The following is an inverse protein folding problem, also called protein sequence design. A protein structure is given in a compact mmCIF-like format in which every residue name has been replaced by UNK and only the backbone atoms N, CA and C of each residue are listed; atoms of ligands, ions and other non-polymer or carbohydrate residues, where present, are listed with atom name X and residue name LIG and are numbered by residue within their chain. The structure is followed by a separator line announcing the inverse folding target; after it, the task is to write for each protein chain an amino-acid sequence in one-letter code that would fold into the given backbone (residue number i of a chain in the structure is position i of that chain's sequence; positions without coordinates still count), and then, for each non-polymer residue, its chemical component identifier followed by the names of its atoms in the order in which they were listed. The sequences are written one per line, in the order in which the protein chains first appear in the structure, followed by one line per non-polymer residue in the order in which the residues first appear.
data_IF_531593720144
#
_entry.id   IF_531593720144
#
_cell.length_a   1.000
_cell.length_b   1.000
_cell.length_c   1.000
_cell.angle_alpha   90.00
_cell.angle_beta   90.00
_cell.angle_gamma   90.00
#
_symmetry.space_group_name_H-M   'P 1'
#
loop_
_entity.id
_entity.type
_entity.pdbx_description
1 polymer ?
#
# COMPACT_ATOMS: atom_id res chain seq x y z
N UNK A 1 14.49 34.86 -47.04
CA UNK A 1 13.68 35.43 -46.13
C UNK A 1 13.28 34.45 -45.01
N UNK A 2 14.21 34.86 -43.49
CA UNK A 2 14.20 33.69 -42.47
C UNK A 2 12.87 34.55 -41.29
N UNK A 3 12.01 33.76 -41.11
CA UNK A 3 10.84 33.83 -40.28
C UNK A 3 11.24 33.73 -38.74
N UNK A 4 11.14 35.57 -38.59
CA UNK A 4 11.34 35.11 -37.01
C UNK A 4 10.24 34.67 -36.14
N UNK A 5 10.36 33.04 -35.64
CA UNK A 5 9.40 33.41 -34.73
C UNK A 5 9.22 34.35 -33.46
N UNK A 6 8.62 34.69 -33.31
CA UNK A 6 7.96 35.30 -32.04
C UNK A 6 8.12 34.49 -30.63
N UNK A 7 8.50 35.15 -29.92
CA UNK A 7 7.68 34.15 -28.29
C UNK A 7 6.29 33.37 -28.31
N UNK A 8 5.66 34.40 -28.50
CA UNK A 8 4.12 34.80 -28.55
C UNK A 8 4.08 33.52 -29.81
N UNK A 9 4.40 33.61 -31.04
CA UNK A 9 4.07 32.15 -31.50
C UNK A 9 4.73 30.90 -31.25
N UNK A 10 5.81 31.19 -30.95
CA UNK A 10 6.24 29.86 -30.29
C UNK A 10 5.32 29.68 -28.92
N UNK A 11 4.93 30.24 -27.88
CA UNK A 11 4.10 29.74 -27.14
C UNK A 11 2.43 29.42 -27.70
N UNK A 12 2.18 29.91 -28.69
CA UNK A 12 0.95 29.23 -29.36
C UNK A 12 1.11 28.16 -30.03
N UNK A 13 2.24 27.73 -30.52
CA UNK A 13 2.55 26.72 -31.14
C UNK A 13 2.82 25.79 -30.35
N UNK A 14 3.16 25.99 -28.93
CA UNK A 14 3.57 25.21 -28.35
C UNK A 14 2.17 24.37 -27.34
N UNK A 15 1.33 25.45 -26.63
CA UNK A 15 0.00 25.11 -26.49
C UNK A 15 -0.85 24.33 -27.47
N UNK A 16 -0.94 24.73 -28.75
CA UNK A 16 -1.57 23.64 -29.65
C UNK A 16 -1.05 22.38 -29.83
N UNK A 17 0.37 22.23 -29.98
CA UNK A 17 1.19 20.86 -29.95
C UNK A 17 0.37 19.64 -28.61
N UNK A 18 0.60 20.38 -27.16
CA UNK A 18 0.23 19.72 -25.98
C UNK A 18 -1.19 19.47 -26.09
N UNK A 19 -2.24 20.29 -27.09
CA UNK A 19 -3.80 19.61 -26.64
C UNK A 19 -4.06 18.52 -27.81
N UNK A 20 -3.16 18.22 -28.93
CA UNK A 20 -3.08 17.31 -29.66
C UNK A 20 -2.55 16.08 -28.72
N UNK A 21 -1.53 15.91 -27.96
CA UNK A 21 -1.35 15.03 -27.29
C UNK A 21 -2.24 14.25 -26.43
N UNK A 22 -3.13 15.33 -26.09
CA UNK A 22 -4.23 14.82 -25.19
C UNK A 22 -5.21 13.83 -26.35
N UNK A 23 -5.08 13.61 -27.39
CA UNK A 23 -6.24 12.85 -28.23
C UNK A 23 -5.36 11.53 -28.20
N UNK A 24 -3.97 11.48 -27.91
CA UNK A 24 -2.82 10.30 -28.38
C UNK A 24 -3.10 9.41 -26.64
N UNK A 25 -3.64 10.04 -25.57
CA UNK A 25 -3.19 9.49 -24.63
C UNK A 25 -4.10 8.06 -23.94
N UNK A 26 -3.18 7.31 -23.66
CA UNK A 26 -4.09 5.95 -22.90
C UNK A 26 -4.85 6.12 -22.09
N UNK A 27 -5.90 5.28 -22.47
CA UNK A 27 -6.94 5.10 -21.13
C UNK A 27 -6.88 4.82 -19.80
N UNK A 28 -5.38 4.29 -19.95
CA UNK A 28 -5.05 4.48 -18.28
C UNK A 28 -4.31 6.46 -18.31
N UNK A 29 -3.36 6.67 -19.09
CA UNK A 29 -3.05 8.34 -19.18
C UNK A 29 -4.57 9.39 -18.58
N UNK A 30 -5.61 9.15 -19.47
CA UNK A 30 -7.00 9.75 -19.17
C UNK A 30 -7.12 9.56 -17.61
N UNK A 31 -7.45 8.53 -17.56
CA UNK A 31 -7.61 7.98 -15.85
C UNK A 31 -6.98 8.40 -15.06
N UNK A 32 -5.60 8.95 -15.08
CA UNK A 32 -4.71 9.00 -14.18
C UNK A 32 -5.12 10.13 -14.05
N UNK A 33 -5.19 11.17 -15.29
CA UNK A 33 -5.09 12.78 -15.34
C UNK A 33 -6.76 12.84 -14.72
N UNK A 34 -7.32 11.93 -14.93
CA UNK A 34 -8.65 12.57 -14.40
C UNK A 34 -8.49 11.78 -12.60
N UNK A 35 -8.18 11.66 -12.55
CA UNK A 35 -7.63 10.75 -10.97
C UNK A 35 -7.06 12.05 -10.17
N UNK A 36 -5.87 12.35 -10.84
CA UNK A 36 -4.89 13.45 -10.47
C UNK A 36 -6.03 14.98 -10.41
N UNK A 37 -6.83 15.35 -11.20
CA UNK A 37 -7.69 15.98 -11.07
C UNK A 37 -8.92 16.28 -9.77
N UNK A 38 -8.96 15.28 -9.54
CA UNK A 38 -9.80 15.16 -8.39
C UNK A 38 -8.99 15.76 -7.00
N UNK A 39 -9.81 16.81 -6.51
CA UNK A 39 -8.85 17.15 -5.21
C UNK A 39 -8.95 15.96 -4.40
N UNK A 40 -7.55 15.85 -3.47
CA UNK A 40 -7.15 15.22 -2.60
C UNK A 40 -8.90 15.02 -1.22
N UNK A 41 -9.41 13.88 -1.35
CA UNK A 41 -10.35 13.32 -0.47
C UNK A 41 -9.71 13.99 0.99
N UNK A 42 -10.15 15.13 1.89
CA UNK A 42 -9.80 15.33 3.05
C UNK A 42 -9.96 13.96 4.04
N UNK A 43 -8.98 13.36 4.03
CA UNK A 43 -9.15 11.58 4.51
C UNK A 43 -9.76 12.77 6.21
N UNK A 44 -10.88 12.14 6.47
CA UNK A 44 -11.95 12.35 7.39
C UNK A 44 -10.98 12.26 8.49
N UNK A 45 -10.60 13.30 8.76
CA UNK A 45 -10.39 12.82 10.31
C UNK A 45 -11.06 11.92 11.45
N UNK A 46 -10.28 10.72 11.56
CA UNK A 46 -10.55 9.79 11.84
C UNK A 46 -11.24 10.56 13.49
N UNK A 47 -12.47 10.46 13.14
CA UNK A 47 -12.63 10.64 14.77
C UNK A 47 -11.96 9.19 15.75
N UNK A 48 -11.12 9.51 16.61
CA UNK A 48 -10.14 8.05 17.59
C UNK A 48 -11.74 7.15 17.51
N UNK A 49 -12.07 5.86 16.91
CA UNK A 49 -12.89 5.05 17.10
C UNK A 49 -12.59 4.80 18.32
N UNK A 50 -13.57 5.06 19.43
CA UNK A 50 -13.43 4.38 20.93
C UNK A 50 -13.10 3.39 20.51
N UNK A 51 -12.14 2.43 21.03
CA UNK A 51 -11.18 1.54 20.38
C UNK A 51 -12.17 0.45 19.75
N UNK A 52 -11.55 -0.25 19.18
CA UNK A 52 -12.16 -1.60 18.23
C UNK A 52 -12.68 -2.32 19.13
N UNK A 53 -13.84 -3.31 18.64
CA UNK A 53 -14.97 -3.78 19.71
C UNK A 53 -13.21 -5.07 19.52
N UNK A 54 -13.22 -5.65 20.72
CA UNK A 54 -11.77 -6.52 21.39
C UNK A 54 -12.75 -7.84 21.54
N UNK A 55 -12.20 -9.18 20.88
CA UNK A 55 -11.98 -10.86 21.75
C UNK A 55 -11.55 -11.05 22.74
N UNK A 56 -11.57 -12.15 23.24
CA UNK A 56 -10.27 -12.99 23.73
C UNK A 56 -10.04 -14.83 23.50
N UNK A 57 -9.21 -14.65 23.52
CA UNK A 57 -8.33 -16.08 23.00
C UNK A 57 -7.73 -16.53 24.31
N UNK A 58 -7.96 -17.32 25.37
CA UNK A 58 -7.09 -17.75 25.89
C UNK A 58 -7.06 -16.41 27.15
N UNK A 59 -5.68 -16.03 27.14
CA UNK A 59 -5.63 -14.61 28.06
C UNK A 59 -4.95 -13.47 26.87
N UNK A 60 -5.23 -14.13 25.48
CA UNK A 60 -5.01 -12.59 24.55
C UNK A 60 -6.01 -12.31 24.39
N UNK A 61 -5.84 -10.66 24.30
CA UNK A 61 -6.92 -9.68 23.78
C UNK A 61 -7.21 -9.55 22.40
N UNK A 62 -7.61 -9.51 21.48
CA UNK A 62 -7.74 -9.16 19.98
C UNK A 62 -8.57 -8.63 19.40
N UNK A 63 -7.97 -7.14 18.78
CA UNK A 63 -9.08 -6.83 17.68
C UNK A 63 -10.31 -7.74 16.55
N UNK A 64 -11.46 -7.17 16.62
CA UNK A 64 -12.41 -7.81 15.85
C UNK A 64 -11.81 -7.65 13.94
N UNK A 65 -10.70 -7.10 14.27
CA UNK A 65 -10.18 -7.00 12.74
C UNK A 65 -8.92 -7.06 12.82
N UNK A 66 -8.22 -7.46 11.76
CA UNK A 66 -6.60 -8.15 11.98
C UNK A 66 -5.82 -6.89 11.12
N UNK A 67 -4.83 -6.65 10.58
CA UNK A 67 -3.93 -6.43 9.87
C UNK A 67 -3.57 -8.40 8.95
N UNK A 68 -4.02 -8.19 7.73
CA UNK A 68 -3.66 -9.09 6.60
C UNK A 68 -2.40 -9.14 6.27
N UNK A 69 -1.59 -10.44 5.85
CA UNK A 69 -0.38 -10.68 5.83
C UNK A 69 0.55 -10.66 4.34
N UNK A 70 -1.01 -11.37 2.96
CA UNK A 70 -0.31 -11.47 1.82
C UNK A 70 0.59 -10.37 1.44
N UNK A 71 0.22 -9.31 1.33
CA UNK A 71 0.86 -8.02 0.57
C UNK A 71 1.91 -7.82 1.45
N UNK A 72 1.82 -8.00 2.90
CA UNK A 72 3.17 -7.74 3.54
C UNK A 72 4.65 -9.01 3.24
N UNK A 73 3.73 -10.07 3.12
CA UNK A 73 4.37 -11.46 2.68
C UNK A 73 5.46 -11.56 1.05
N UNK A 74 4.72 -10.36 0.51
CA UNK A 74 5.15 -10.05 -0.86
C UNK A 74 5.02 -11.25 -2.10
N UNK A 75 3.67 -11.66 -1.57
CA UNK A 75 3.58 -13.10 -2.36
C UNK A 75 2.13 -12.69 -3.06
N UNK A 76 1.85 -12.53 -4.48
CA UNK A 76 0.48 -12.71 -4.82
C UNK A 76 -0.44 -13.74 -5.20
N UNK A 77 -1.26 -14.62 -4.99
CA UNK A 77 -1.81 -15.44 -6.25
C UNK A 77 -2.52 -14.56 -7.23
N UNK A 78 -1.42 -15.05 -8.79
CA UNK A 78 -1.68 -14.10 -9.53
C UNK A 78 -2.07 -14.71 -10.84
N UNK A 79 -2.09 -15.71 -10.92
CA UNK A 79 -2.04 -17.18 -11.99
C UNK A 79 -1.19 -17.07 -13.13
N UNK A 80 -0.97 -16.62 -14.29
CA UNK A 80 -0.26 -16.34 -15.18
C UNK A 80 0.97 -14.82 -15.22
N UNK A 81 0.66 -13.96 -14.26
CA UNK A 81 0.89 -12.99 -14.42
C UNK A 81 2.23 -12.75 -12.74
N UNK A 82 3.32 -13.49 -14.05
CA UNK A 82 4.50 -13.42 -13.36
C UNK A 82 5.17 -12.12 -12.30
N UNK A 83 4.83 -11.17 -12.70
CA UNK A 83 5.56 -9.18 -12.51
C UNK A 83 4.30 -9.18 -11.16
N UNK A 84 3.77 -9.85 -11.22
CA UNK A 84 2.58 -9.08 -9.39
C UNK A 84 3.26 -9.46 -8.21
N UNK A 85 4.04 -10.63 -7.88
CA UNK A 85 4.71 -10.61 -6.62
C UNK A 85 6.00 -9.65 -6.78
N UNK A 86 7.18 -9.35 -7.52
CA UNK A 86 8.15 -8.54 -7.93
C UNK A 86 7.69 -7.00 -7.47
N UNK A 87 6.04 -6.65 -8.24
CA UNK A 87 5.79 -5.12 -8.03
C UNK A 87 5.34 -5.09 -6.62
N UNK A 88 4.90 -6.12 -5.96
CA UNK A 88 4.37 -5.87 -4.69
C UNK A 88 5.71 -5.83 -3.61
N UNK A 89 6.80 -6.40 -3.99
CA UNK A 89 7.86 -6.30 -3.25
C UNK A 89 8.25 -4.96 -3.36
N UNK A 90 8.77 -3.81 -4.61
CA UNK A 90 8.61 -2.92 -4.80
C UNK A 90 7.55 -1.86 -4.21
N UNK A 91 6.55 -2.27 -3.97
CA UNK A 91 5.66 -1.08 -3.80
C UNK A 91 5.28 -1.15 -2.04
N UNK A 92 5.26 -2.40 -1.48
CA UNK A 92 5.30 -2.66 0.16
C UNK A 92 6.51 -2.71 0.15
N UNK A 93 7.38 -1.85 0.55
CA UNK A 93 8.59 -1.65 1.48
C UNK A 93 8.74 -1.98 2.91
N UNK A 94 9.98 -2.44 3.38
CA UNK A 94 9.71 -2.84 5.20
C UNK A 94 9.42 -1.31 5.63
N UNK A 95 9.64 0.00 5.24
CA UNK A 95 8.70 0.72 5.50
C UNK A 95 7.43 1.65 5.63
N UNK A 96 7.05 0.65 4.36
CA UNK A 96 5.34 1.02 3.76
C UNK A 96 4.42 -0.28 4.43
N UNK A 97 5.10 -1.20 4.90
CA UNK A 97 4.38 -2.12 5.93
C UNK A 97 4.44 -1.54 7.01
N UNK A 98 5.36 -1.20 7.41
CA UNK A 98 5.62 -0.19 8.94
C UNK A 98 4.56 0.76 9.59
N UNK A 99 4.35 1.80 8.44
CA UNK A 99 3.35 2.61 8.45
C UNK A 99 1.81 2.61 8.29
N UNK A 100 1.51 1.25 7.55
CA UNK A 100 0.51 0.42 7.54
C UNK A 100 0.01 -0.22 8.84
N UNK A 101 1.16 -0.57 9.74
CA UNK A 101 0.99 -1.00 10.82
C UNK A 101 0.86 -0.09 11.87
N UNK A 102 1.71 0.85 11.88
CA UNK A 102 1.54 2.29 12.67
C UNK A 102 -0.41 2.67 12.40
N UNK A 103 -0.78 2.97 11.39
CA UNK A 103 -2.21 3.08 10.98
C UNK A 103 -3.01 2.31 11.15
N UNK A 104 -2.51 1.11 11.67
CA UNK A 104 -3.49 0.55 12.04
C UNK A 104 -3.35 0.05 13.66
N UNK A 105 -2.37 0.41 14.50
CA UNK A 105 -2.51 0.44 15.85
C UNK A 105 -3.38 1.78 16.37
N UNK A 106 -2.68 2.74 15.87
CA UNK A 106 -3.79 4.20 15.66
C UNK A 106 -5.50 4.01 15.52
N UNK A 107 -5.65 2.68 14.53
CA UNK A 107 -6.81 2.93 14.64
C UNK A 107 -7.67 1.60 15.54
N UNK A 108 -6.79 1.06 16.73
CA UNK A 108 -7.18 0.41 17.43
C UNK A 108 -7.11 -0.95 17.21
N UNK A 109 -6.43 -1.76 15.55
CA UNK A 109 -5.94 -2.89 16.04
C UNK A 109 -4.88 -3.13 15.95
N UNK A 110 -4.92 -3.74 16.90
CA UNK A 110 -3.72 -4.84 17.65
C UNK A 110 -3.33 -6.27 17.29
N UNK A 111 -3.81 -6.54 16.06
CA UNK A 111 -3.24 -7.62 15.92
C UNK A 111 -3.04 -8.00 14.32
N UNK A 112 -2.22 -9.04 13.60
CA UNK A 112 -1.77 -9.08 12.60
C UNK A 112 -1.52 -10.96 12.23
N UNK A 113 -1.73 -11.30 11.19
CA UNK A 113 -2.03 -12.31 10.62
C UNK A 113 -0.90 -12.39 9.94
N UNK A 114 0.17 -12.72 9.80
CA UNK A 114 1.81 -12.92 9.29
C UNK A 114 2.09 -14.22 8.99
N UNK A 115 2.27 -14.92 7.67
CA UNK A 115 3.61 -15.83 7.29
C UNK A 115 4.40 -16.35 8.65
N UNK A 116 4.50 -17.55 9.16
CA UNK A 116 5.71 -18.16 9.54
C UNK A 116 6.60 -18.21 9.15
N UNK A 117 7.47 -16.80 8.27
CA UNK A 117 8.83 -17.28 7.46
C UNK A 117 9.95 -16.27 7.60
N UNK A 118 11.23 -16.18 7.65
CA UNK A 118 12.09 -15.20 7.60
C UNK A 118 11.86 -13.91 6.62
N UNK A 119 10.87 -13.83 6.42
CA UNK A 119 11.03 -12.30 5.76
C UNK A 119 9.89 -11.78 6.64
N UNK A 120 8.57 -12.29 7.24
CA UNK A 120 7.80 -12.18 8.24
C UNK A 120 8.34 -11.55 9.47
N UNK A 121 9.33 -12.62 10.08
CA UNK A 121 10.13 -12.14 11.10
C UNK A 121 11.16 -11.46 10.74
N UNK A 122 11.95 -10.82 10.24
CA UNK A 122 12.33 -9.80 9.88
C UNK A 122 12.04 -8.46 10.08
N UNK A 123 10.92 -8.83 9.28
CA UNK A 123 9.48 -7.29 9.12
C UNK A 123 9.01 -6.86 10.99
N UNK A 124 8.41 -8.00 11.09
CA UNK A 124 7.56 -7.81 12.47
C UNK A 124 8.66 -7.22 13.42
N UNK A 125 10.06 -8.32 13.98
CA UNK A 125 11.09 -7.69 14.69
C UNK A 125 11.37 -6.58 14.04
N UNK A 126 11.85 -5.75 13.18
CA UNK A 126 12.48 -4.29 13.15
C UNK A 126 11.20 -4.06 13.36
N UNK A 127 9.78 -4.04 13.25
CA UNK A 127 8.87 -2.89 13.41
C UNK A 127 8.81 -2.60 15.24
N UNK A 128 8.92 -4.23 15.89
CA UNK A 128 9.46 -3.96 17.75
C UNK A 128 10.33 -3.25 17.86
N UNK A 129 11.39 -3.57 17.18
CA UNK A 129 12.67 -3.30 17.46
C UNK A 129 12.70 -2.11 17.57
N UNK A 130 12.87 -0.79 16.11
CA UNK A 130 13.38 0.09 15.92
C UNK A 130 12.12 1.09 15.79
N UNK A 131 10.13 0.86 15.27
CA UNK A 131 9.64 1.46 15.73
C UNK A 131 8.38 1.90 16.63
N UNK A 132 8.65 0.21 17.67
CA UNK A 132 8.60 0.38 19.02
C UNK A 132 6.99 -0.09 18.96
N UNK A 133 6.43 -0.76 17.86
CA UNK A 133 5.26 -0.96 17.80
C UNK A 133 5.15 -2.40 18.42
N UNK A 134 3.42 -2.89 18.88
CA UNK A 134 2.87 -3.42 19.86
C UNK A 134 2.41 -4.52 19.24
N UNK A 135 2.17 -4.52 17.41
CA UNK A 135 0.73 -5.41 17.57
C UNK A 135 1.43 -6.79 17.98
N UNK A 136 0.23 -7.63 17.98
CA UNK A 136 0.21 -9.19 18.36
C UNK A 136 0.16 -10.07 17.01
N UNK A 137 1.18 -10.62 16.88
CA UNK A 137 1.57 -11.74 15.90
C UNK A 137 1.07 -13.03 15.72
N UNK A 138 -0.37 -13.47 15.27
CA UNK A 138 -0.98 -14.24 14.97
C UNK A 138 -0.27 -15.32 14.06
N UNK A 139 0.56 -16.20 14.08
CA UNK A 139 1.43 -16.76 12.80
C UNK A 139 1.13 -18.09 12.55
N UNK A 140 0.70 -17.44 11.21
CA UNK A 140 0.44 -19.01 10.41
C UNK A 140 1.20 -19.61 9.64
N UNK A 141 1.06 -21.50 10.31
CA UNK A 141 2.54 -21.74 9.80
C UNK A 141 1.65 -22.67 8.95
N UNK A 142 2.83 -23.46 7.93
CA UNK A 142 2.34 -24.66 7.04
C UNK A 142 2.90 -25.45 7.46
N UNK A 143 2.47 -26.34 8.02
CA UNK A 143 2.55 -28.10 8.68
C UNK A 143 3.62 -28.33 7.08
N UNK A 144 4.38 -29.20 7.87
CA UNK A 144 5.34 -30.21 6.91
C UNK A 144 4.37 -31.72 6.98
N UNK A 145 4.39 -32.40 5.91
CA UNK A 145 3.79 -33.45 5.17
C UNK A 145 4.00 -34.61 6.80
N UNK A 146 5.08 -34.33 7.48
CA UNK A 146 5.28 -35.34 8.98
C UNK A 146 4.99 -34.96 9.75
N UNK A 147 4.27 -33.61 9.95
CA UNK A 147 3.80 -32.84 11.25
C UNK A 147 2.04 -33.96 11.66
N UNK A 148 1.58 -35.13 11.02
CA UNK A 148 0.23 -35.64 10.97
C UNK A 148 0.35 -37.23 11.98
#
# INVERSE_FOLDING_TARGET
MSSETNRRGFLMKSVAASAGAALGLSFEEKALAAQAAKKPVAVASAENTKGLPMGKIGKVRISRVFAGGNLISGFAHSRDLIYVSPLLRNYFTDDKVMETFEICEEMGINSAILRLDDHCIRIINRYWNNRGGKLQWIAQIKMTTNDA
#
